data_IF_001377286669
#
_entry.id   IF_001377286669
#
_cell.length_a   1.000
_cell.length_b   1.000
_cell.length_c   1.000
_cell.angle_alpha   90.00
_cell.angle_beta   90.00
_cell.angle_gamma   90.00
#
_symmetry.space_group_name_H-M   'P 1'
#
loop_
_entity.id
_entity.type
_entity.pdbx_description
1 polymer ?
#
# COMPACT_ATOMS: atom_id res chain seq x y z
N UNK A 1 -79.45 20.26 29.20
CA UNK A 1 -78.61 18.95 28.62
C UNK A 1 -78.50 18.08 28.12
N UNK A 2 -77.99 18.64 26.70
CA UNK A 2 -77.32 17.27 25.91
C UNK A 2 -76.09 17.72 25.12
N UNK A 3 -75.13 16.39 25.54
CA UNK A 3 -74.21 16.37 25.39
C UNK A 3 -73.83 15.70 23.88
N UNK A 4 -73.31 16.78 22.95
CA UNK A 4 -72.79 16.38 22.00
C UNK A 4 -71.09 15.76 21.98
N UNK A 5 -70.70 14.62 21.67
CA UNK A 5 -69.37 13.98 21.44
C UNK A 5 -68.95 14.22 20.14
N UNK A 6 -67.95 14.57 19.50
CA UNK A 6 -67.81 14.52 17.95
C UNK A 6 -66.15 14.71 18.35
N UNK A 7 -65.07 13.75 17.31
CA UNK A 7 -64.11 13.47 17.47
C UNK A 7 -62.71 14.04 17.33
N UNK A 8 -61.75 13.58 18.17
CA UNK A 8 -60.50 14.04 18.36
C UNK A 8 -59.86 13.37 16.87
N UNK A 9 -59.37 14.01 15.55
CA UNK A 9 -58.66 13.40 14.73
C UNK A 9 -57.27 13.99 14.94
N UNK A 10 -56.68 12.53 15.40
CA UNK A 10 -55.16 12.65 15.56
C UNK A 10 -54.48 12.99 14.25
N UNK A 11 -54.08 13.54 13.88
CA UNK A 11 -53.15 13.82 12.96
C UNK A 11 -51.31 12.90 13.22
N UNK A 12 -50.82 12.07 12.69
CA UNK A 12 -50.02 11.77 13.45
C UNK A 12 -48.92 12.19 12.15
N UNK A 13 -48.06 12.76 12.89
CA UNK A 13 -46.95 13.88 11.74
C UNK A 13 -46.01 12.35 11.60
N UNK A 14 -46.15 12.01 10.46
CA UNK A 14 -45.01 10.73 10.02
C UNK A 14 -43.85 11.93 10.21
N UNK A 15 -42.93 12.06 10.98
CA UNK A 15 -41.65 12.90 10.67
C UNK A 15 -41.02 11.96 9.84
N UNK A 16 -40.63 12.05 8.86
CA UNK A 16 -39.58 12.03 7.93
C UNK A 16 -38.36 11.54 8.38
N UNK A 17 -37.73 10.71 9.44
CA UNK A 17 -36.26 10.34 10.31
C UNK A 17 -35.41 10.17 8.77
N UNK A 18 -34.92 11.23 8.15
CA UNK A 18 -33.57 10.78 7.58
C UNK A 18 -32.85 10.13 7.89
N UNK A 19 -32.47 8.83 8.16
CA UNK A 19 -31.84 8.22 8.48
C UNK A 19 -30.04 8.63 8.05
N UNK A 20 -29.45 8.81 8.64
CA UNK A 20 -28.28 9.60 8.57
C UNK A 20 -27.29 8.42 8.01
N UNK A 21 -26.92 8.01 7.34
CA UNK A 21 -25.99 6.86 7.16
C UNK A 21 -24.56 7.63 7.78
N UNK A 22 -24.67 6.81 9.36
CA UNK A 22 -23.15 6.75 9.88
C UNK A 22 -22.49 6.36 9.18
N UNK A 23 -21.55 6.99 8.39
CA UNK A 23 -20.59 6.62 7.27
C UNK A 23 -18.82 7.44 8.48
N UNK A 24 -18.33 6.51 8.10
CA UNK A 24 -17.47 7.20 9.14
C UNK A 24 -16.46 8.46 8.93
N UNK A 25 -15.62 8.82 9.83
CA UNK A 25 -15.03 10.32 9.08
C UNK A 25 -14.25 10.09 7.93
N UNK A 26 -14.28 10.76 7.02
CA UNK A 26 -13.21 10.52 5.60
C UNK A 26 -11.67 10.94 6.39
N UNK A 27 -10.77 9.78 5.92
CA UNK A 27 -9.58 10.35 5.87
C UNK A 27 -8.83 11.11 5.13
N UNK A 28 -8.02 12.10 5.29
CA UNK A 28 -7.81 12.95 4.25
C UNK A 28 -6.30 13.13 4.20
N UNK A 29 -5.28 12.83 2.82
CA UNK A 29 -3.95 13.12 3.04
C UNK A 29 -4.10 14.11 1.58
N UNK A 30 -3.38 14.73 1.54
CA UNK A 30 -3.00 16.00 0.67
C UNK A 30 -1.46 16.04 0.75
N UNK A 31 -0.64 15.69 -0.56
CA UNK A 31 0.84 16.10 -0.35
C UNK A 31 0.77 16.90 -2.33
N UNK A 32 1.81 17.64 -1.98
CA UNK A 32 2.05 18.35 -3.33
C UNK A 32 3.70 17.30 -3.54
N UNK A 33 3.81 17.10 -5.06
CA UNK A 33 5.02 16.63 -5.75
C UNK A 33 5.94 17.71 -5.95
N UNK A 34 7.35 16.87 -6.61
CA UNK A 34 8.27 18.22 -6.78
C UNK A 34 8.00 18.48 -8.15
N UNK A 35 7.14 18.16 -9.07
CA UNK A 35 6.90 18.64 -10.11
C UNK A 35 5.32 19.77 -9.88
N UNK A 36 5.08 20.26 -8.87
CA UNK A 36 3.97 21.06 -8.65
C UNK A 36 2.48 20.55 -8.56
N UNK A 37 2.57 19.33 -9.14
CA UNK A 37 1.15 18.66 -8.89
C UNK A 37 0.80 18.02 -7.73
N UNK A 38 -0.98 18.18 -7.14
CA UNK A 38 -0.87 17.61 -6.05
C UNK A 38 -1.99 16.45 -5.87
N UNK A 39 -1.39 15.29 -5.27
CA UNK A 39 -2.64 14.15 -5.31
C UNK A 39 -3.30 14.61 -3.83
N UNK A 40 -4.64 14.16 -4.17
CA UNK A 40 -5.51 14.12 -2.57
C UNK A 40 -5.98 12.76 -2.54
N UNK A 41 -6.08 11.73 -1.47
CA UNK A 41 -6.29 10.91 -1.04
C UNK A 41 -7.17 10.82 -0.39
N UNK A 42 -8.44 10.47 -0.74
CA UNK A 42 -9.66 10.83 0.66
C UNK A 42 -10.32 9.21 0.69
N UNK A 43 -10.23 8.49 1.83
CA UNK A 43 -10.94 7.05 2.21
C UNK A 43 -11.70 7.09 2.87
N UNK A 44 -12.92 6.91 3.00
CA UNK A 44 -14.16 6.72 3.49
C UNK A 44 -14.47 5.46 3.79
N UNK A 45 -15.03 4.48 4.54
CA UNK A 45 -15.60 3.90 5.59
C UNK A 45 -16.87 3.55 5.45
N UNK A 46 -18.06 2.90 5.13
CA UNK A 46 -19.10 2.84 4.91
C UNK A 46 -19.73 1.58 5.78
N UNK A 47 -19.82 1.54 7.34
CA UNK A 47 -20.32 -0.06 7.39
C UNK A 47 -21.57 -0.95 7.12
N UNK A 48 -22.67 0.84 6.22
CA UNK A 48 -23.69 0.06 5.78
C UNK A 48 -23.72 -0.49 4.39
N UNK A 49 -22.71 -0.76 4.13
CA UNK A 49 -21.89 -1.40 2.88
C UNK A 49 -20.81 -2.59 3.01
N UNK A 50 -20.60 -2.42 4.50
CA UNK A 50 -19.13 -3.16 4.77
C UNK A 50 -17.88 -2.52 3.54
N UNK A 51 -18.03 -1.35 3.25
CA UNK A 51 -17.00 -1.03 1.76
C UNK A 51 -16.18 0.01 2.99
N UNK A 52 -14.81 0.05 2.17
CA UNK A 52 -14.00 1.11 2.54
C UNK A 52 -14.21 1.52 0.79
N UNK A 53 -13.93 3.51 0.33
CA UNK A 53 -13.50 3.45 -0.63
C UNK A 53 -12.56 4.56 -0.74
N UNK A 54 -11.64 4.12 -1.37
CA UNK A 54 -10.08 5.38 -1.92
C UNK A 54 -10.09 5.68 -3.03
N UNK A 55 -10.21 7.24 -2.69
CA UNK A 55 -10.75 7.84 -4.04
C UNK A 55 -9.41 8.88 -4.24
N UNK A 56 -8.67 8.89 -4.97
CA UNK A 56 -7.69 10.25 -5.31
C UNK A 56 -7.84 10.75 -6.38
N UNK A 57 -7.35 11.94 -6.14
CA UNK A 57 -7.77 12.90 -7.12
C UNK A 57 -6.01 13.78 -7.45
N UNK A 58 -5.61 14.38 -8.55
CA UNK A 58 -5.00 14.63 -9.04
C UNK A 58 -5.31 16.26 -9.20
N UNK A 59 -4.11 17.52 -8.95
CA UNK A 59 -4.30 18.37 -9.59
C UNK A 59 -3.14 18.66 -10.63
N UNK A 60 -3.05 18.74 -11.30
CA UNK A 60 -1.43 19.40 -12.13
C UNK A 60 -0.63 20.67 -11.65
N UNK A 61 -1.88 21.57 -11.43
CA UNK A 61 -1.06 22.92 -10.99
C UNK A 61 -1.92 23.40 -9.63
N UNK A 62 -1.49 24.62 -9.54
CA UNK A 62 -2.42 25.18 -8.18
C UNK A 62 -3.74 25.82 -8.94
N UNK A 63 -3.76 26.24 -9.88
CA UNK A 63 -4.66 26.80 -10.86
C UNK A 63 -5.73 25.85 -11.45
N UNK A 64 -5.66 24.30 -11.06
CA UNK A 64 -6.71 23.62 -11.71
C UNK A 64 -7.10 22.89 -10.72
N UNK A 65 -8.42 22.57 -11.19
CA UNK A 65 -9.32 21.99 -10.34
C UNK A 65 -8.60 20.71 -10.39
N UNK A 66 -8.97 19.99 -8.70
CA UNK A 66 -8.90 18.59 -8.49
C UNK A 66 -9.50 17.45 -9.49
N UNK A 67 -9.22 16.72 -10.00
CA UNK A 67 -9.39 15.31 -11.05
C UNK A 67 -9.68 14.38 -10.62
N UNK A 68 -10.48 13.00 -10.12
CA UNK A 68 -10.47 11.72 -10.08
C UNK A 68 -9.30 10.93 -10.74
N UNK A 69 -8.16 10.39 -10.50
CA UNK A 69 -7.12 9.48 -11.57
C UNK A 69 -7.21 8.14 -10.80
N UNK A 70 -7.70 7.57 -9.47
CA UNK A 70 -8.09 6.30 -9.21
C UNK A 70 -8.95 6.36 -7.89
N UNK A 71 -9.92 5.24 -8.15
CA UNK A 71 -11.06 4.94 -7.26
C UNK A 71 -10.81 2.91 -7.02
N UNK A 72 -10.28 2.77 -5.67
CA UNK A 72 -10.40 1.66 -5.28
C UNK A 72 -11.31 1.21 -4.44
N UNK A 73 -11.83 -0.33 -3.87
CA UNK A 73 -12.88 -0.74 -2.89
C UNK A 73 -12.23 -1.55 -2.39
N UNK A 74 -12.81 -1.75 -0.75
CA UNK A 74 -12.24 -3.06 -0.55
C UNK A 74 -13.11 -3.31 0.71
N UNK A 75 -13.79 -4.54 0.68
CA UNK A 75 -14.09 -5.16 1.62
C UNK A 75 -14.12 -5.32 3.32
N UNK A 76 -14.41 -4.15 4.01
CA UNK A 76 -14.49 -4.16 5.26
C UNK A 76 -13.98 -5.85 6.05
N UNK A 77 -14.98 -6.39 5.72
CA UNK A 77 -15.20 -8.00 6.17
C UNK A 77 -13.95 -8.82 5.31
N UNK A 78 -13.34 -8.47 4.75
CA UNK A 78 -12.35 -9.24 3.98
C UNK A 78 -10.55 -8.52 4.15
N UNK A 79 -10.70 -7.12 4.30
CA UNK A 79 -9.84 -6.52 4.47
C UNK A 79 -9.70 -5.67 5.70
N UNK A 80 -10.26 -6.01 6.97
CA UNK A 80 -10.16 -5.09 8.00
C UNK A 80 -9.29 -3.51 8.31
N UNK A 81 -8.10 -4.38 8.17
CA UNK A 81 -6.66 -3.24 8.59
C UNK A 81 -6.36 -2.71 7.16
N UNK A 82 -6.97 -2.92 5.72
CA UNK A 82 -7.08 -2.11 4.69
C UNK A 82 -6.86 -0.56 4.78
N UNK A 83 -6.18 0.34 3.82
CA UNK A 83 -5.72 1.38 3.85
C UNK A 83 -4.87 1.72 2.35
N UNK A 84 -5.37 2.98 2.21
CA UNK A 84 -4.58 4.05 1.47
C UNK A 84 -3.73 4.77 1.83
N UNK A 85 -2.47 5.23 1.17
CA UNK A 85 -1.58 6.67 1.44
C UNK A 85 -0.87 7.04 0.97
N UNK A 86 -0.76 8.05 0.50
CA UNK A 86 0.48 8.66 -0.21
C UNK A 86 1.89 8.42 0.61
N UNK A 87 2.43 8.51 -0.27
CA UNK A 87 3.94 8.07 -0.04
C UNK A 87 5.29 8.01 -1.53
N UNK A 88 5.99 8.89 -1.08
CA UNK A 88 7.24 8.72 -2.57
C UNK A 88 8.02 7.97 -2.14
N UNK A 89 7.74 6.51 -1.98
CA UNK A 89 8.28 5.32 -2.28
C UNK A 89 9.84 5.28 -3.22
N UNK A 90 9.98 5.60 -4.13
CA UNK A 90 11.20 5.49 -5.15
C UNK A 90 11.85 6.56 -5.01
N UNK A 91 11.47 7.77 -4.23
CA UNK A 91 12.20 9.10 -3.90
C UNK A 91 12.34 10.13 -5.21
N UNK A 92 11.36 9.83 -6.36
CA UNK A 92 11.73 10.74 -7.26
C UNK A 92 10.78 12.07 -7.66
N UNK A 93 10.49 11.95 -6.41
CA UNK A 93 9.16 13.16 -5.41
C UNK A 93 8.44 13.40 -6.02
N UNK A 94 7.36 12.58 -6.57
CA UNK A 94 6.40 12.21 -6.95
C UNK A 94 5.42 11.04 -5.75
N UNK A 95 4.51 11.52 -5.49
CA UNK A 95 3.94 10.69 -4.56
C UNK A 95 3.02 9.31 -5.49
N UNK A 96 3.33 8.34 -4.74
CA UNK A 96 2.91 6.83 -5.00
C UNK A 96 1.69 6.64 -4.25
N UNK A 97 0.56 5.90 -4.96
CA UNK A 97 -0.58 5.45 -3.52
C UNK A 97 -0.70 4.07 -3.58
N UNK A 98 -0.09 3.92 -2.33
CA UNK A 98 0.29 2.73 -1.41
C UNK A 98 -1.23 2.06 -0.64
N UNK A 99 -1.32 1.18 -1.66
CA UNK A 99 -2.72 0.53 -1.15
C UNK A 99 -2.42 -0.94 0.02
N UNK A 100 -2.83 -1.06 1.18
CA UNK A 100 -2.36 -1.86 1.47
C UNK A 100 -3.86 -2.66 1.73
N UNK A 101 -3.87 -4.18 1.67
CA UNK A 101 -4.92 -5.31 1.96
C UNK A 101 -4.78 -5.78 3.15
N UNK A 102 -4.45 -6.95 2.60
CA UNK A 102 -4.37 -8.28 3.97
C UNK A 102 -3.02 -8.57 4.79
N UNK A 103 -2.76 -8.21 5.96
CA UNK A 103 -1.51 -8.73 6.98
C UNK A 103 -1.89 -9.86 7.18
N UNK A 104 -0.82 -10.47 6.67
CA UNK A 104 -0.69 -11.97 7.71
C UNK A 104 -0.44 -12.17 8.96
N UNK A 105 0.18 -13.12 9.67
CA UNK A 105 1.30 -13.65 10.85
C UNK A 105 2.11 -12.59 10.07
N UNK A 106 3.02 -11.66 10.77
CA UNK A 106 4.33 -10.75 11.04
C UNK A 106 3.89 -9.66 10.15
N UNK A 107 5.00 -9.25 10.17
CA UNK A 107 4.84 -7.90 9.31
C UNK A 107 4.60 -7.76 7.51
N UNK A 108 4.49 -8.92 7.10
CA UNK A 108 3.65 -8.37 5.83
C UNK A 108 2.88 -8.33 5.10
N UNK A 109 2.34 -7.44 4.46
CA UNK A 109 0.64 -7.53 3.83
C UNK A 109 1.39 -7.48 2.50
N UNK A 110 -0.18 -7.45 1.91
CA UNK A 110 -0.41 -7.80 0.51
C UNK A 110 -0.79 -6.14 -0.10
N UNK A 111 0.13 -5.62 -0.68
CA UNK A 111 0.44 -4.28 -1.10
C UNK A 111 -0.29 -4.15 -2.60
N UNK A 112 -0.31 -2.67 -3.02
CA UNK A 112 -0.57 -2.47 -4.22
C UNK A 112 -0.06 -1.28 -4.60
N UNK A 113 0.84 -0.81 -5.22
CA UNK A 113 1.61 0.81 -5.29
C UNK A 113 0.96 1.11 -6.97
N UNK A 114 0.54 2.32 -6.81
CA UNK A 114 -0.03 3.15 -8.19
C UNK A 114 0.78 4.44 -8.39
N UNK A 115 1.44 4.34 -9.26
CA UNK A 115 2.27 5.15 -9.84
C UNK A 115 1.36 5.94 -10.54
N UNK A 116 1.14 7.73 -10.41
CA UNK A 116 0.28 8.78 -11.39
C UNK A 116 0.93 9.69 -12.33
N UNK A 117 0.76 9.54 -13.88
CA UNK A 117 1.48 10.49 -14.74
C UNK A 117 0.55 11.46 -14.35
N UNK A 118 1.08 12.86 -13.87
CA UNK A 118 0.22 13.95 -14.14
C UNK A 118 0.15 14.71 -15.24
N UNK A 119 0.89 14.30 -16.43
CA UNK A 119 0.63 14.93 -17.75
C UNK A 119 -0.33 14.25 -18.42
N UNK A 120 -0.73 13.15 -18.11
CA UNK A 120 -1.72 11.77 -18.72
C UNK A 120 -3.06 11.84 -17.86
N UNK A 121 -3.14 12.37 -16.85
CA UNK A 121 -3.81 12.27 -15.67
C UNK A 121 -4.33 10.73 -15.38
N UNK A 122 -3.22 10.38 -15.20
CA UNK A 122 -3.87 8.72 -15.16
C UNK A 122 -2.92 7.66 -14.17
N UNK A 123 -3.67 6.96 -13.32
CA UNK A 123 -2.68 6.02 -12.37
C UNK A 123 -2.68 4.52 -13.28
N UNK A 124 -1.63 4.38 -13.31
CA UNK A 124 -1.36 2.40 -13.46
C UNK A 124 -0.83 2.28 -12.06
N UNK A 125 -1.17 0.70 -12.22
CA UNK A 125 -0.54 -0.08 -10.76
C UNK A 125 1.08 -0.65 -11.34
N UNK A 126 2.20 -0.08 -10.41
CA UNK A 126 3.24 -0.08 -10.76
C UNK A 126 3.95 -1.41 -9.85
N UNK A 127 3.03 -2.01 -8.57
CA UNK A 127 3.70 -2.99 -8.08
C UNK A 127 2.96 -4.01 -7.57
N UNK A 128 2.55 -4.90 -7.35
CA UNK A 128 1.92 -5.88 -6.52
C UNK A 128 2.32 -6.87 -5.65
N UNK A 129 2.22 -7.37 -4.34
CA UNK A 129 2.78 -8.67 -3.96
C UNK A 129 2.69 -8.38 -2.11
N UNK A 130 3.24 -9.07 -1.77
CA UNK A 130 3.38 -9.40 -0.10
C UNK A 130 4.76 -8.85 0.42
N UNK A 131 4.75 -7.85 1.02
CA UNK A 131 5.88 -7.57 1.66
C UNK A 131 5.60 -6.33 2.52
N UNK A 132 6.89 -6.46 3.61
CA UNK A 132 6.72 -5.31 4.40
C UNK A 132 6.84 -4.24 4.15
N UNK A 133 8.53 -3.88 3.33
CA UNK A 133 9.03 -2.59 3.04
C UNK A 133 9.19 -2.61 1.70
N UNK A 134 9.37 -1.35 0.67
CA UNK A 134 9.74 -0.82 -0.55
C UNK A 134 10.20 -0.02 -0.34
N UNK A 135 11.49 0.28 -1.09
CA UNK A 135 12.50 1.35 -1.43
C UNK A 135 13.24 1.48 -3.10
N UNK A 136 13.56 2.49 -3.21
CA UNK A 136 14.75 1.92 -4.02
C UNK A 136 16.28 2.14 -3.68
N UNK A 137 16.37 1.62 -4.38
CA UNK A 137 18.42 1.36 -4.36
C UNK A 137 19.05 1.20 -5.95
N UNK A 138 19.70 2.51 -6.20
CA UNK A 138 20.06 2.69 -7.68
C UNK A 138 18.90 3.04 -8.41
N UNK A 139 19.20 1.80 -9.38
CA UNK A 139 18.06 1.83 -10.60
C UNK A 139 17.03 0.53 -10.36
N UNK A 140 17.25 0.02 -9.24
CA UNK A 140 15.99 -0.98 -8.97
C UNK A 140 15.09 -0.71 -7.86
N UNK A 141 13.36 -1.19 -7.58
CA UNK A 141 12.97 -1.57 -6.46
C UNK A 141 12.91 -2.51 -6.28
N UNK A 142 13.24 -2.27 -4.30
CA UNK A 142 13.44 -3.45 -3.51
C UNK A 142 12.24 -3.75 -2.99
N UNK A 143 11.74 -4.65 -2.75
CA UNK A 143 10.89 -4.78 -2.08
C UNK A 143 11.80 -5.61 -0.65
N UNK A 144 11.05 -5.60 0.75
CA UNK A 144 11.48 -6.71 1.49
C UNK A 144 10.14 -7.53 2.62
N UNK A 145 10.39 -8.73 2.99
CA UNK A 145 10.02 -9.61 3.71
C UNK A 145 10.78 -10.10 4.78
N UNK A 146 9.63 -10.83 5.62
CA UNK A 146 9.86 -12.13 6.25
C UNK A 146 9.43 -12.76 5.63
N UNK A 147 10.32 -13.85 5.36
CA UNK A 147 10.08 -14.95 4.70
C UNK A 147 10.10 -16.70 5.75
N UNK A 148 10.61 -16.58 6.95
CA UNK A 148 10.63 -17.10 7.91
C UNK A 148 10.44 -16.63 9.35
N UNK A 149 10.79 -17.54 10.69
CA UNK A 149 11.11 -16.85 12.18
C UNK A 149 12.34 -16.74 11.45
N UNK A 150 13.82 -16.79 10.97
CA UNK A 150 14.84 -15.88 11.19
C UNK A 150 15.42 -15.91 10.21
N UNK A 151 14.69 -15.36 8.98
CA UNK A 151 15.08 -14.71 7.76
C UNK A 151 14.06 -14.02 6.83
N UNK A 152 14.72 -12.76 6.22
CA UNK A 152 14.54 -12.10 5.18
C UNK A 152 14.85 -12.57 3.83
N UNK A 153 13.12 -12.03 2.92
CA UNK A 153 13.86 -11.77 1.58
C UNK A 153 14.02 -10.52 0.79
N UNK A 154 15.06 -9.86 0.27
CA UNK A 154 14.57 -8.93 -0.56
C UNK A 154 14.63 -9.24 -2.00
N UNK A 155 13.53 -8.71 -2.36
CA UNK A 155 13.48 -8.87 -4.45
C UNK A 155 13.56 -7.72 -5.19
N UNK A 156 14.75 -7.73 -5.45
CA UNK A 156 15.19 -6.77 -6.42
C UNK A 156 14.76 -6.39 -7.77
N UNK A 157 13.96 -5.50 -8.01
CA UNK A 157 13.24 -5.62 -9.53
C UNK A 157 13.75 -4.45 -10.26
N UNK A 158 14.06 -4.56 -11.97
CA UNK A 158 14.46 -3.42 -12.37
C UNK A 158 13.30 -2.35 -12.74
N UNK A 159 13.60 -1.01 -12.98
CA UNK A 159 12.28 -0.17 -12.59
C UNK A 159 12.08 -0.46 -14.69
N UNK A 160 11.08 -0.34 -15.31
CA UNK A 160 10.74 -0.29 -16.07
C UNK A 160 10.80 1.23 -17.00
N UNK A 161 11.16 1.23 -18.12
CA UNK A 161 11.25 2.17 -18.88
C UNK A 161 10.12 2.99 -19.37
N UNK A 162 8.67 2.63 -19.40
CA UNK A 162 7.61 2.81 -19.77
C UNK A 162 6.58 3.13 -18.79
N UNK A 163 5.46 3.08 -18.63
CA UNK A 163 3.94 3.33 -17.76
C UNK A 163 3.57 1.46 -17.58
N UNK A 164 4.32 0.38 -16.94
CA UNK A 164 3.44 -0.56 -16.60
C UNK A 164 4.12 -1.28 -15.30
N UNK A 165 3.21 -2.42 -14.76
CA UNK A 165 3.42 -2.91 -13.84
C UNK A 165 4.86 -3.57 -13.99
N UNK A 166 5.42 -3.58 -12.92
CA UNK A 166 6.80 -4.63 -12.24
C UNK A 166 6.21 -5.79 -12.04
N UNK A 167 6.71 -7.12 -12.80
CA UNK A 167 6.51 -8.49 -12.85
C UNK A 167 7.40 -9.28 -12.75
N UNK A 168 7.00 -10.85 -12.10
CA UNK A 168 8.58 -11.47 -11.93
C UNK A 168 9.21 -11.48 -13.57
N UNK A 169 9.12 -11.10 -14.83
CA UNK A 169 10.17 -11.01 -15.67
C UNK A 169 11.21 -9.63 -15.01
N UNK A 170 10.73 -8.80 -14.35
CA UNK A 170 11.75 -7.28 -13.97
C UNK A 170 12.64 -8.15 -12.78
N UNK A 171 12.08 -8.78 -12.21
CA UNK A 171 12.95 -9.68 -10.94
C UNK A 171 14.68 -9.75 -11.49
N UNK A 172 15.36 -9.38 -10.82
CA UNK A 172 16.69 -9.09 -11.41
C UNK A 172 17.51 -10.03 -10.40
N UNK A 173 17.35 -10.34 -9.07
CA UNK A 173 17.94 -10.76 -8.11
C UNK A 173 17.14 -10.78 -6.86
N UNK A 174 16.69 -12.08 -6.14
CA UNK A 174 16.38 -12.31 -4.63
C UNK A 174 17.66 -12.65 -3.78
N UNK A 175 17.42 -11.66 -2.99
CA UNK A 175 18.46 -11.75 -2.19
C UNK A 175 17.99 -12.04 -0.39
N UNK A 176 18.50 -13.55 0.08
CA UNK A 176 17.73 -13.99 1.27
C UNK A 176 18.75 -13.70 2.20
N UNK A 177 18.62 -13.39 3.46
CA UNK A 177 19.17 -12.81 4.20
C UNK A 177 18.50 -14.29 5.74
N UNK A 178 19.46 -15.08 6.06
CA UNK A 178 18.91 -15.68 7.17
C UNK A 178 20.05 -15.53 8.47
N UNK A 179 19.24 -15.99 9.59
CA UNK A 179 20.19 -15.37 10.99
C UNK A 179 21.02 -16.78 11.38
N UNK A 180 21.76 -16.88 12.31
CA UNK A 180 22.43 -18.12 12.60
C UNK A 180 21.53 -19.18 12.92
N UNK A 181 21.58 -20.22 12.13
CA UNK A 181 20.73 -21.69 12.54
C UNK A 181 21.26 -22.35 14.07
N UNK A 182 22.73 -21.78 14.22
CA UNK A 182 23.21 -23.09 15.07
C UNK A 182 23.73 -21.89 16.26
N UNK A 183 23.32 -22.81 17.97
CA UNK A 183 23.22 -22.11 18.73
C UNK A 183 24.71 -20.74 18.97
N UNK A 184 25.94 -21.47 18.33
CA UNK A 184 27.30 -21.12 18.69
C UNK A 184 27.92 -19.88 17.39
N UNK A 185 26.71 -19.52 16.48
CA UNK A 185 26.84 -18.97 15.54
C UNK A 185 26.46 -17.44 15.44
N UNK A 186 27.25 -16.14 15.08
CA UNK A 186 26.21 -14.87 15.60
C UNK A 186 26.60 -13.99 14.07
N UNK A 187 27.04 -14.93 13.17
CA UNK A 187 26.61 -14.57 11.69
C UNK A 187 25.44 -14.96 10.87
N UNK A 188 24.77 -14.01 10.47
CA UNK A 188 23.67 -14.31 9.02
C UNK A 188 24.33 -14.84 7.76
N UNK A 189 23.32 -15.35 7.50
CA UNK A 189 23.85 -15.95 6.07
C UNK A 189 23.36 -15.26 4.98
N UNK A 190 23.80 -14.69 4.05
CA UNK A 190 23.32 -14.43 2.97
C UNK A 190 23.42 -14.87 1.40
N UNK A 191 22.65 -15.31 1.04
CA UNK A 191 22.48 -15.80 -0.49
C UNK A 191 21.60 -14.94 -1.35
N UNK A 192 22.56 -14.72 -2.83
CA UNK A 192 22.04 -13.76 -3.43
C UNK A 192 21.82 -15.03 -4.87
N UNK A 193 20.74 -15.03 -5.40
CA UNK A 193 20.39 -15.43 -6.82
C UNK A 193 19.55 -14.30 -7.62
N UNK A 194 20.40 -14.91 -8.92
CA UNK A 194 19.14 -14.43 -9.88
C UNK A 194 18.80 -15.19 -11.12
N UNK A 195 17.77 -14.85 -11.55
CA UNK A 195 16.82 -16.02 -12.45
C UNK A 195 18.41 -16.59 -13.86
N UNK A 196 18.20 -17.66 -14.49
CA UNK A 196 18.63 -17.88 -15.75
C UNK A 196 17.43 -19.21 -16.17
N UNK A 197 16.88 -18.34 -17.31
CA UNK A 197 16.38 -19.19 -17.63
C UNK A 197 15.27 -19.25 -16.61
N UNK A 198 14.28 -20.64 -17.06
CA UNK A 198 13.41 -21.63 -15.84
C UNK A 198 14.01 -21.55 -14.06
N UNK A 199 15.36 -21.57 -13.95
CA UNK A 199 16.13 -21.97 -13.07
C UNK A 199 16.73 -20.75 -12.11
N UNK A 200 17.43 -20.63 -10.55
CA UNK A 200 17.76 -19.52 -10.05
C UNK A 200 19.07 -20.32 -9.90
N UNK A 201 20.53 -19.20 -10.29
CA UNK A 201 21.66 -19.55 -9.88
C UNK A 201 21.97 -18.59 -8.85
N UNK A 202 23.45 -19.01 -8.01
CA UNK A 202 23.54 -18.35 -7.16
C UNK A 202 24.99 -17.37 -8.09
N UNK A 203 24.60 -16.13 -7.29
CA UNK A 203 25.63 -14.95 -8.10
C UNK A 203 25.91 -13.88 -6.95
N UNK A 204 27.08 -12.92 -7.30
CA UNK A 204 26.85 -11.61 -6.62
C UNK A 204 26.06 -10.28 -7.01
N UNK A 205 26.16 -9.51 -6.25
CA UNK A 205 25.42 -8.36 -6.92
C UNK A 205 26.60 -7.25 -7.62
N UNK A 206 26.21 -6.72 -9.05
CA UNK A 206 27.44 -6.01 -9.64
C UNK A 206 27.52 -4.55 -8.43
N UNK A 207 26.24 -3.92 -7.69
CA UNK A 207 25.66 -2.62 -7.01
C UNK A 207 26.13 -2.97 -5.46
N UNK A 208 27.11 -2.11 -5.20
CA UNK A 208 27.56 -1.99 -3.93
C UNK A 208 26.60 -2.03 -2.78
N UNK A 209 25.59 -0.53 -3.20
CA UNK A 209 24.55 -0.55 -2.76
C UNK A 209 23.74 -1.75 -2.04
N UNK A 210 23.73 -2.85 -3.05
CA UNK A 210 22.45 -3.69 -2.98
C UNK A 210 23.27 -4.36 -2.54
N UNK A 211 24.32 -4.36 -1.92
CA UNK A 211 25.52 -5.66 -0.75
C UNK A 211 24.85 -5.48 0.31
N UNK A 212 24.70 -4.05 0.26
CA UNK A 212 24.51 -3.82 1.66
C UNK A 212 23.22 -4.16 2.33
N UNK A 213 22.24 -5.10 1.45
CA UNK A 213 21.13 -5.82 1.58
C UNK A 213 21.52 -6.72 2.84
N UNK A 214 22.61 -7.37 2.22
CA UNK A 214 23.29 -9.01 3.21
C UNK A 214 23.64 -8.02 5.00
N UNK A 215 23.98 -7.39 5.39
CA UNK A 215 23.89 -6.81 6.40
C UNK A 215 22.60 -6.45 7.37
N UNK A 216 21.81 -6.26 6.67
CA UNK A 216 20.23 -6.08 7.30
C UNK A 216 19.63 -7.42 7.88
N UNK A 217 20.46 -7.67 8.85
CA UNK A 217 19.20 -8.79 9.52
C UNK A 217 18.37 -8.21 10.89
N UNK A 218 16.93 -8.37 10.28
CA UNK A 218 15.90 -8.01 11.58
C UNK A 218 16.14 -6.12 12.28
N UNK A 219 17.24 -5.54 12.38
CA UNK A 219 17.46 -4.52 12.80
C UNK A 219 15.83 -3.08 12.91
N UNK A 220 15.13 -3.81 11.89
CA UNK A 220 13.10 -3.05 11.85
C UNK A 220 12.61 -4.02 12.92
N UNK A 221 13.10 -5.24 13.43
CA UNK A 221 12.31 -5.85 14.58
C UNK A 221 12.98 -6.02 15.38
N UNK A 222 12.78 -5.35 16.52
CA UNK A 222 12.96 -5.91 18.17
C UNK A 222 12.42 -7.59 18.15
N UNK A 223 13.17 -8.20 17.95
CA UNK A 223 12.31 -10.05 18.82
C UNK A 223 12.95 -9.48 19.90
N UNK A 224 11.82 -8.64 20.54
CA UNK A 224 11.61 -9.12 22.78
C UNK A 224 11.06 -7.76 23.01
N UNK A 225 9.59 -8.10 23.20
CA UNK A 225 9.17 -7.76 24.34
C UNK A 225 9.76 -8.44 25.58
N UNK A 226 10.63 -7.72 26.80
CA UNK A 226 10.87 -8.20 27.88
C UNK A 226 9.13 -7.62 28.49
#
# INVERSE_FOLDING_TARGET
MRLLLMPAALMALTGAATAGHAGGRPLLQEQRNSDGSWLRLTQLENPATEQRTIRVELRDSDASPYAPVLERHQSLATFPQGRGRLADIDGDGLMEIVETKYCGAGPNCTKTIFKVNPLQRKAWRFLHGGFFSIRRIDNFVVTAGRSSCCSWVHQVYRIPTSEREITAQDLAYDITVSGPIEKDSTTARCWITRPEGEEWVSTDVPHQSLRQLCHFYGDDVVINPD
#
